data_IF_728154925041
#
_entry.id   IF_728154925041
#
_cell.length_a   1.000
_cell.length_b   1.000
_cell.length_c   1.000
_cell.angle_alpha   90.00
_cell.angle_beta   90.00
_cell.angle_gamma   90.00
#
_symmetry.space_group_name_H-M   'P 1'
#
loop_
_entity.id
_entity.type
_entity.pdbx_description
1 polymer ?
#
# COMPACT_ATOMS: atom_id res chain seq x y z
N UNK A 1 -3.52 -19.92 -7.04
CA UNK A 1 -2.71 -19.90 -6.03
C UNK A 1 -3.77 -18.71 -5.17
N UNK A 2 -3.29 -19.35 -3.77
CA UNK A 2 -4.44 -18.91 -2.61
C UNK A 2 -3.81 -17.49 -2.68
N UNK A 3 -4.78 -16.25 -2.26
CA UNK A 3 -4.08 -15.31 -2.24
C UNK A 3 -3.29 -14.76 -0.74
N UNK A 4 -2.12 -14.34 -1.03
CA UNK A 4 -1.11 -14.37 -0.30
C UNK A 4 -2.04 -13.24 0.86
N UNK A 5 -1.62 -13.23 2.45
CA UNK A 5 -2.27 -12.86 3.06
C UNK A 5 -2.18 -11.04 2.84
N UNK A 6 -2.97 -10.30 3.10
CA UNK A 6 -2.83 -8.76 2.31
C UNK A 6 -2.04 -7.82 3.39
N UNK A 7 -1.40 -8.08 4.66
CA UNK A 7 -0.65 -7.71 4.69
C UNK A 7 0.52 -7.90 4.40
N UNK A 8 1.12 -9.27 4.18
CA UNK A 8 2.38 -9.80 3.92
C UNK A 8 2.56 -9.22 2.17
N UNK A 9 1.17 -9.36 1.56
CA UNK A 9 1.53 -8.48 -0.17
C UNK A 9 2.08 -6.65 0.02
N UNK A 10 1.17 -6.07 1.26
CA UNK A 10 1.79 -4.68 1.41
C UNK A 10 3.39 -4.59 1.69
N UNK A 11 3.15 -5.52 2.90
CA UNK A 11 5.07 -5.51 3.33
C UNK A 11 6.48 -5.73 2.60
N UNK A 12 6.04 -6.78 1.36
CA UNK A 12 6.63 -6.89 0.44
C UNK A 12 7.01 -5.67 -0.87
N UNK A 13 5.26 -5.55 -1.01
CA UNK A 13 5.51 -4.10 -2.13
C UNK A 13 6.46 -3.06 -1.56
N UNK A 14 6.42 -2.44 -0.28
CA UNK A 14 7.15 -2.14 0.39
C UNK A 14 8.74 -1.92 0.50
N UNK A 15 8.92 -3.52 1.24
CA UNK A 15 10.26 -3.89 0.68
C UNK A 15 11.25 -3.97 -0.70
N UNK A 16 10.62 -3.81 -1.50
CA UNK A 16 10.60 -3.94 -3.43
C UNK A 16 11.19 -2.49 -3.78
N UNK A 17 10.24 -1.38 -2.54
CA UNK A 17 10.27 0.19 -3.18
C UNK A 17 11.63 0.65 -3.27
N UNK A 18 11.96 1.25 -4.37
CA UNK A 18 12.89 2.21 -4.47
C UNK A 18 13.34 3.54 -3.95
N UNK A 19 14.36 3.34 -3.09
CA UNK A 19 14.57 4.66 -2.30
C UNK A 19 15.18 5.68 -3.20
N UNK A 20 15.46 7.02 -3.49
CA UNK A 20 15.82 7.92 -3.42
C UNK A 20 16.54 9.10 -2.53
N UNK A 21 16.97 9.97 -2.94
CA UNK A 21 17.27 10.72 -2.01
C UNK A 21 16.56 12.33 -2.50
N UNK A 22 15.82 12.97 -1.57
CA UNK A 22 15.54 13.89 -1.41
C UNK A 22 16.31 15.43 -0.59
N UNK A 23 16.97 15.28 -0.77
CA UNK A 23 18.30 16.14 -0.22
C UNK A 23 18.96 15.48 1.02
N UNK A 24 18.80 15.71 1.93
CA UNK A 24 19.55 14.56 3.10
C UNK A 24 18.62 13.70 3.31
N UNK A 25 17.26 13.86 3.07
CA UNK A 25 16.09 12.54 3.33
C UNK A 25 15.92 11.43 2.50
N UNK A 26 16.42 10.22 2.65
CA UNK A 26 15.96 9.11 2.01
C UNK A 26 14.61 8.69 1.99
N UNK A 27 13.90 9.01 0.73
CA UNK A 27 12.48 8.85 0.62
C UNK A 27 12.56 7.30 -0.43
N UNK A 28 12.00 6.55 -0.05
CA UNK A 28 11.08 5.18 -0.99
C UNK A 28 9.80 5.88 -1.93
N UNK A 29 10.08 5.31 -2.39
CA UNK A 29 8.74 6.13 -3.81
C UNK A 29 8.06 4.67 -3.75
N UNK A 30 6.77 4.39 -3.48
CA UNK A 30 5.48 3.45 -3.41
C UNK A 30 4.12 3.66 -4.34
N UNK A 31 4.37 3.05 -4.87
CA UNK A 31 2.82 3.15 -6.03
C UNK A 31 1.33 3.71 -5.21
N UNK A 32 1.21 3.24 -3.98
CA UNK A 32 -0.14 3.68 -3.44
C UNK A 32 0.27 5.11 -2.16
N UNK A 33 1.70 5.73 -1.94
CA UNK A 33 1.45 6.81 -1.28
C UNK A 33 2.11 7.88 -1.98
N UNK A 34 2.72 7.42 -2.96
CA UNK A 34 3.29 8.63 -4.52
C UNK A 34 2.13 8.89 -5.46
N UNK A 35 1.13 7.89 -5.73
CA UNK A 35 0.34 7.92 -6.71
C UNK A 35 0.42 7.80 -8.22
N UNK A 36 1.82 6.81 -8.30
CA UNK A 36 2.30 6.70 -9.29
C UNK A 36 1.20 5.56 -10.48
N UNK A 37 1.25 6.00 -11.77
CA UNK A 37 0.31 4.51 -12.43
C UNK A 37 0.35 3.54 -12.19
N UNK A 38 1.66 2.97 -12.05
CA UNK A 38 1.85 1.55 -12.67
C UNK A 38 1.96 1.23 -10.94
N UNK A 39 1.05 0.40 -10.56
CA UNK A 39 1.03 -0.32 -9.56
C UNK A 39 0.24 -1.89 -9.84
N UNK A 40 0.86 -2.88 -8.75
CA UNK A 40 0.29 -4.30 -9.01
C UNK A 40 -1.40 -4.27 -8.81
N UNK A 41 -1.72 -4.83 -9.53
CA UNK A 41 -3.68 -4.95 -9.11
C UNK A 41 -3.92 -5.47 -7.52
N UNK A 42 -3.05 -6.92 -7.25
CA UNK A 42 -2.95 -7.27 -5.83
C UNK A 42 -2.74 -6.08 -4.46
N UNK A 43 -1.43 -5.56 -4.59
CA UNK A 43 -1.29 -4.62 -3.82
C UNK A 43 -2.10 -3.09 -3.10
N UNK A 44 -2.87 -3.04 -4.55
CA UNK A 44 -3.99 -1.86 -4.63
C UNK A 44 -5.14 -2.74 -3.58
N UNK A 45 -5.49 -3.86 -3.86
CA UNK A 45 -6.37 -4.77 -3.30
C UNK A 45 -6.25 -4.87 -1.99
N UNK A 46 -5.19 -5.15 -1.51
CA UNK A 46 -4.74 -5.86 -0.43
C UNK A 46 -5.02 -4.12 0.49
N UNK A 47 -4.71 -3.36 0.20
CA UNK A 47 -5.31 -1.71 0.23
C UNK A 47 -6.06 -1.18 0.95
N UNK A 48 -7.35 -2.25 -0.37
CA UNK A 48 -8.66 -1.22 0.40
C UNK A 48 -9.22 -2.60 0.94
N UNK A 49 -8.67 -4.18 1.02
CA UNK A 49 -9.17 -4.77 1.87
C UNK A 49 -8.61 -4.38 3.67
N UNK A 50 -7.33 -4.00 3.71
CA UNK A 50 -7.08 -4.10 5.06
C UNK A 50 -7.65 -2.60 5.48
N UNK A 51 -7.77 -2.02 4.58
CA UNK A 51 -8.14 0.14 4.91
C UNK A 51 -10.24 -0.36 5.12
N UNK A 52 -10.81 -1.38 4.93
CA UNK A 52 -12.12 -1.70 4.66
C UNK A 52 -12.32 -2.74 5.82
N UNK A 53 -11.70 -2.96 6.49
CA UNK A 53 -11.19 -3.83 7.56
C UNK A 53 -11.14 -3.25 8.78
N UNK A 54 -10.48 -2.16 8.55
CA UNK A 54 -9.92 -0.88 9.84
C UNK A 54 -11.11 0.18 10.05
N UNK A 55 -11.79 0.20 8.98
CA UNK A 55 -12.99 1.24 9.35
C UNK A 55 -14.16 0.93 10.50
N UNK A 56 -14.31 1.44 11.19
CA UNK A 56 -15.90 1.82 12.08
C UNK A 56 -16.89 2.26 11.32
N UNK A 57 -17.16 1.68 10.94
CA UNK A 57 -18.32 1.88 9.36
C UNK A 57 -19.43 2.53 10.58
N UNK A 58 -20.01 2.32 11.60
CA UNK A 58 -20.83 2.91 12.05
C UNK A 58 -20.48 4.24 12.99
N UNK A 59 -19.17 5.12 12.46
CA UNK A 59 -19.18 6.27 12.95
C UNK A 59 -18.73 6.99 11.62
N UNK A 60 -18.86 6.62 10.68
CA UNK A 60 -18.85 7.02 9.41
C UNK A 60 -20.25 7.97 8.84
N UNK A 61 -20.15 9.43 8.71
CA UNK A 61 -21.21 10.03 8.13
C UNK A 61 -20.90 9.85 6.39
N UNK A 62 -22.40 9.17 5.97
CA UNK A 62 -22.33 8.73 4.39
C UNK A 62 -22.93 10.04 3.81
#
# INVERSE_FOLDING_TARGET
MSPSDPLTVLQDSLRGAPIIWKGEYPYFIHPISDGIPRMEADVLRATCDLSVEMVEWSEIDL
#
